data_IF_337054585181
#
_entry.id   IF_337054585181
#
_cell.length_a   1.000
_cell.length_b   1.000
_cell.length_c   1.000
_cell.angle_alpha   90.00
_cell.angle_beta   90.00
_cell.angle_gamma   90.00
#
_symmetry.space_group_name_H-M   'P 1'
#
loop_
_entity.id
_entity.type
_entity.pdbx_description
1 polymer ?
#
# COMPACT_ATOMS: atom_id res chain seq x y z
N UNK A 1 6.22 27.02 -19.00
CA UNK A 1 4.91 26.45 -18.00
C UNK A 1 5.26 25.95 -16.72
N UNK A 2 4.93 26.61 -15.84
CA UNK A 2 5.79 25.90 -14.14
C UNK A 2 5.31 24.95 -13.78
N UNK A 3 6.27 24.15 -13.22
CA UNK A 3 6.69 23.09 -12.20
C UNK A 3 5.50 23.18 -10.93
N UNK A 4 5.09 21.95 -11.06
CA UNK A 4 3.84 21.40 -10.19
C UNK A 4 4.60 20.17 -9.30
N UNK A 5 4.77 20.20 -7.99
CA UNK A 5 5.41 19.08 -7.33
C UNK A 5 4.17 18.81 -6.09
N UNK A 6 3.76 17.67 -6.58
CA UNK A 6 2.66 16.82 -5.55
C UNK A 6 3.10 15.45 -4.58
N UNK A 7 2.37 15.18 -3.44
CA UNK A 7 2.45 13.82 -2.84
C UNK A 7 0.95 12.84 -3.14
N UNK A 8 1.54 12.33 -4.29
CA UNK A 8 0.83 11.70 -4.36
C UNK A 8 0.03 10.17 -3.09
N UNK A 9 -0.59 10.06 -2.46
CA UNK A 9 -0.87 9.20 -1.39
C UNK A 9 -2.23 9.66 -0.51
N UNK A 10 -2.54 8.15 0.10
CA UNK A 10 -3.80 8.19 1.30
C UNK A 10 -3.69 8.87 1.84
N UNK A 11 -2.47 9.26 3.10
CA UNK A 11 -2.20 9.74 3.91
C UNK A 11 -2.35 8.74 5.19
N UNK A 12 -2.92 7.75 5.09
CA UNK A 12 -3.18 6.63 6.32
C UNK A 12 -1.85 5.68 6.43
N UNK A 13 -0.89 6.18 7.01
CA UNK A 13 -0.02 5.24 7.33
C UNK A 13 -0.43 3.52 8.16
N UNK A 14 0.15 2.37 7.64
CA UNK A 14 -0.02 0.87 8.09
C UNK A 14 1.41 0.29 8.07
N UNK A 15 1.31 -0.44 9.21
CA UNK A 15 2.29 -1.14 10.24
C UNK A 15 2.63 -2.22 8.96
N UNK A 16 3.58 -3.70 9.20
CA UNK A 16 3.75 -4.59 8.52
C UNK A 16 2.88 -5.48 8.76
N UNK A 17 2.35 -5.34 10.40
CA UNK A 17 1.41 -6.57 10.52
C UNK A 17 0.26 -6.37 10.37
N UNK A 18 -0.55 -4.91 10.00
CA UNK A 18 -1.71 -4.65 9.69
C UNK A 18 -2.10 -4.77 8.07
N UNK A 19 -0.71 -4.91 7.22
CA UNK A 19 -0.63 -5.24 5.79
C UNK A 19 -0.71 -6.63 5.90
N UNK A 20 -0.13 -7.69 6.70
CA UNK A 20 -0.52 -9.03 6.99
C UNK A 20 -1.46 -9.47 6.85
N UNK A 21 -2.12 -9.10 8.30
CA UNK A 21 -3.48 -9.78 8.57
C UNK A 21 -4.50 -9.27 7.81
N UNK A 22 -4.60 -7.43 6.48
CA UNK A 22 -4.91 -7.37 5.98
C UNK A 22 -5.29 -8.32 4.65
N UNK A 23 -4.12 -8.80 4.43
CA UNK A 23 -3.50 -10.13 3.38
C UNK A 23 -4.20 -10.78 3.68
N UNK A 24 -4.19 -11.92 4.69
CA UNK A 24 -4.46 -13.18 5.56
C UNK A 24 -5.97 -12.43 5.25
N UNK A 25 -6.70 -11.55 6.09
CA UNK A 25 -8.38 -11.79 5.33
C UNK A 25 -8.63 -11.62 3.72
N UNK A 26 -7.73 -11.13 2.67
CA UNK A 26 -7.81 -11.22 1.53
C UNK A 26 -7.84 -12.59 0.83
N UNK A 27 -6.50 -13.03 1.33
CA UNK A 27 -6.26 -14.56 0.85
C UNK A 27 -6.84 -15.90 1.36
N UNK A 28 -7.90 -15.60 2.83
CA UNK A 28 -8.35 -16.80 3.71
C UNK A 28 -7.24 -17.89 3.70
N UNK A 29 -5.97 -17.22 3.98
CA UNK A 29 -4.85 -18.25 4.52
C UNK A 29 -3.72 -17.62 5.13
N UNK A 30 -3.33 -18.25 6.40
CA UNK A 30 -2.30 -17.39 6.98
C UNK A 30 -1.09 -17.56 6.53
N UNK A 31 -0.53 -16.05 6.71
CA UNK A 31 0.71 -15.99 6.20
C UNK A 31 1.92 -15.87 7.21
N UNK A 32 2.74 -17.13 7.10
CA UNK A 32 3.92 -17.40 7.80
C UNK A 32 5.27 -16.12 7.39
N UNK A 33 5.32 -15.48 9.06
CA UNK A 33 6.37 -14.54 8.93
C UNK A 33 7.55 -15.20 9.73
N UNK A 34 8.46 -14.07 9.88
CA UNK A 34 9.14 -13.96 11.16
C UNK A 34 9.97 -12.65 11.67
N UNK A 35 9.79 -12.31 12.95
CA UNK A 35 10.51 -10.52 12.85
C UNK A 35 12.44 -10.65 12.89
N UNK A 36 12.88 -9.85 12.31
CA UNK A 36 13.81 -10.06 12.04
C UNK A 36 14.50 -8.95 12.13
N UNK A 37 15.67 -8.56 12.04
CA UNK A 37 16.62 -7.76 12.60
C UNK A 37 16.28 -5.91 11.58
N UNK A 38 15.93 -5.03 11.96
CA UNK A 38 15.82 -3.55 11.38
C UNK A 38 16.63 -3.98 9.74
N UNK A 39 16.21 -3.88 8.97
CA UNK A 39 17.12 -3.67 7.33
C UNK A 39 17.50 -2.09 7.30
N UNK A 40 18.98 -2.15 7.23
CA UNK A 40 19.48 -0.64 6.98
C UNK A 40 18.88 0.52 6.24
N UNK A 41 18.70 1.42 6.56
CA UNK A 41 18.03 2.56 5.48
C UNK A 41 16.60 2.45 5.44
N UNK A 42 16.07 1.40 6.18
CA UNK A 42 14.54 1.78 7.16
C UNK A 42 14.12 2.87 7.53
N UNK A 43 13.24 4.30 7.53
CA UNK A 43 12.51 5.01 8.24
C UNK A 43 11.47 4.23 9.30
N UNK A 44 10.94 4.63 10.47
CA UNK A 44 10.21 3.85 11.42
C UNK A 44 8.79 3.98 10.77
N UNK A 45 8.33 5.51 10.17
CA UNK A 45 7.34 5.73 9.36
C UNK A 45 7.21 6.75 8.80
N UNK A 46 6.50 7.21 7.62
CA UNK A 46 6.58 8.07 6.55
C UNK A 46 5.05 7.61 6.07
N UNK A 47 4.36 8.78 5.90
CA UNK A 47 3.01 8.68 4.64
C UNK A 47 2.86 10.33 4.26
N UNK A 48 2.05 10.25 2.78
CA UNK A 48 1.79 11.26 2.15
C UNK A 48 0.84 12.27 2.71
N UNK A 49 1.49 13.81 2.66
CA UNK A 49 -0.03 14.42 2.92
C UNK A 49 -0.28 14.80 1.81
N UNK A 50 -1.44 14.81 1.30
CA UNK A 50 -1.97 14.99 -0.24
C UNK A 50 -2.99 15.75 -0.22
N UNK A 51 -3.19 17.02 0.79
CA UNK A 51 -3.50 17.80 0.63
C UNK A 51 -3.70 18.86 -0.41
N UNK A 52 -2.72 18.90 -0.96
CA UNK A 52 -2.27 20.00 -1.88
C UNK A 52 -2.76 19.28 -3.13
N UNK A 53 -2.49 18.38 -3.48
CA UNK A 53 -2.86 17.19 -4.84
C UNK A 53 -5.11 17.13 -4.40
N UNK A 54 -4.78 17.32 -3.38
CA UNK A 54 -6.50 17.16 -3.67
C UNK A 54 -7.13 19.00 -3.58
N UNK A 55 -6.32 19.88 -3.31
CA UNK A 55 -6.81 21.09 -3.26
C UNK A 55 -6.39 21.48 -4.95
N UNK A 56 -5.12 21.27 -5.77
CA UNK A 56 -5.04 21.78 -6.85
C UNK A 56 -5.68 20.64 -8.23
N UNK A 57 -5.99 19.78 -7.71
CA UNK A 57 -6.37 18.71 -9.02
C UNK A 57 -7.78 18.26 -8.60
N UNK A 58 -8.29 18.42 -7.31
CA UNK A 58 -9.40 17.61 -6.96
C UNK A 58 -9.00 15.58 -6.75
N UNK A 59 -8.02 15.51 -6.79
CA UNK A 59 -6.94 14.12 -6.74
C UNK A 59 -7.14 13.56 -5.21
N UNK A 60 -7.85 12.54 -5.27
CA UNK A 60 -7.70 11.59 -3.53
C UNK A 60 -7.44 10.12 -4.50
N UNK A 61 -6.81 9.74 -3.13
CA UNK A 61 -7.24 7.82 -3.11
C UNK A 61 -8.14 7.91 -2.98
N UNK A 62 -8.92 6.73 -3.65
CA UNK A 62 -10.27 5.69 -2.94
C UNK A 62 -10.29 5.13 -3.25
N UNK A 63 -9.08 3.94 -2.63
CA UNK A 63 -9.25 2.54 -2.60
C UNK A 63 -8.32 2.50 -1.45
N UNK A 64 -8.82 1.62 -0.32
CA UNK A 64 -8.41 1.51 0.93
C UNK A 64 -7.21 0.16 0.65
N UNK A 65 -6.99 -0.04 2.17
CA UNK A 65 -5.62 -1.50 1.93
C UNK A 65 -6.69 -2.54 2.19
N UNK A 66 -7.61 -2.63 2.51
CA UNK A 66 -8.50 -4.34 2.03
C UNK A 66 -8.43 -4.18 0.61
N UNK A 67 -9.06 -3.50 0.09
CA UNK A 67 -9.82 -3.22 -1.46
C UNK A 67 -7.77 -3.87 -2.36
N UNK A 68 -6.95 -3.07 -2.05
CA UNK A 68 -5.65 -3.40 -2.42
C UNK A 68 -5.27 -4.66 -1.83
N UNK A 69 -5.62 -5.17 -0.84
CA UNK A 69 -5.14 -6.79 -0.54
C UNK A 69 -5.71 -7.96 -1.58
N UNK A 70 -7.02 -7.25 -1.67
CA UNK A 70 -7.53 -8.16 -2.33
C UNK A 70 -7.83 -8.39 -4.04
N UNK A 71 -7.15 -7.00 -4.15
CA UNK A 71 -7.29 -7.00 -6.10
C UNK A 71 -5.48 -7.58 -6.02
N UNK A 72 -4.62 -7.47 -5.19
CA UNK A 72 -3.80 -7.96 -5.63
C UNK A 72 -3.48 -9.54 -4.86
N UNK A 73 -4.54 -10.09 -4.44
CA UNK A 73 -4.65 -11.75 -4.06
C UNK A 73 -5.23 -11.68 -5.50
N UNK A 74 -6.32 -11.43 -5.64
CA UNK A 74 -6.99 -11.83 -7.06
C UNK A 74 -6.22 -11.58 -8.22
N UNK A 75 -4.99 -11.18 -8.49
CA UNK A 75 -3.82 -10.71 -9.69
C UNK A 75 -2.72 -12.19 -9.78
N UNK A 76 -2.55 -12.83 -8.26
CA UNK A 76 -1.45 -13.23 -8.20
C UNK A 76 -2.10 -14.87 -7.99
N UNK A 77 -3.78 -14.57 -7.31
CA UNK A 77 -4.07 -16.57 -7.45
C UNK A 77 -4.24 -16.82 -9.59
N UNK A 78 -4.78 -15.69 -9.99
CA UNK A 78 -4.88 -16.16 -11.32
C UNK A 78 -3.97 -15.44 -12.25
N UNK A 79 -2.50 -14.94 -11.77
CA UNK A 79 -1.39 -15.17 -12.73
C UNK A 79 -0.22 -15.73 -11.47
N UNK A 80 -0.01 -17.18 -11.25
CA UNK A 80 0.63 -17.23 -9.95
C UNK A 80 2.77 -17.25 -10.45
N UNK A 81 2.31 -17.17 -11.95
CA UNK A 81 3.32 -17.31 -12.60
C UNK A 81 4.14 -15.53 -13.39
N UNK A 82 2.96 -14.97 -12.94
CA UNK A 82 2.64 -13.42 -13.47
C UNK A 82 2.86 -13.66 -15.46
N UNK A 83 3.35 -12.05 -16.10
CA UNK A 83 3.04 -12.72 -17.38
C UNK A 83 3.54 -13.31 -17.88
N UNK A 84 2.45 -13.72 -18.76
CA UNK A 84 3.65 -14.64 -20.25
C UNK A 84 4.37 -13.51 -21.51
#
# INVERSE_FOLDING_TARGET
>A
GDLLTLNLGTGKGHSVLELVQAFESASGHAIPYQVVARRPGDVPAYYANSTRANQILGWRATRDLKTMCADAWRWQSNNPRGYK
#
